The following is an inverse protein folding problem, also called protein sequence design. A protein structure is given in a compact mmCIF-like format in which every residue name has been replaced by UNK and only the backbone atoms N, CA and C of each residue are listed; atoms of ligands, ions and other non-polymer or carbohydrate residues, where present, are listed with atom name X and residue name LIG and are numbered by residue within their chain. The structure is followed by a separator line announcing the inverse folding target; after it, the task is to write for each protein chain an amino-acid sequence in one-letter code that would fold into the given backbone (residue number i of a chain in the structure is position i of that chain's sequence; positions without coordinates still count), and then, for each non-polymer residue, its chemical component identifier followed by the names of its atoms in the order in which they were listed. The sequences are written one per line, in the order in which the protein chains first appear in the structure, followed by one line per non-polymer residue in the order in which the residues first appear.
data_IF_825273715462
#
_entry.id   IF_825273715462
#
_cell.length_a   1.000
_cell.length_b   1.000
_cell.length_c   1.000
_cell.angle_alpha   90.00
_cell.angle_beta   90.00
_cell.angle_gamma   90.00
#
_symmetry.space_group_name_H-M   'P 1'
#
loop_
_entity.id
_entity.type
_entity.pdbx_description
1 polymer ?
#
# COMPACT_ATOMS: atom_id res chain seq x y z
N UNK A 1 -32.80 35.00 -1.17
CA UNK A 1 -31.75 34.13 -1.44
C UNK A 1 -31.01 33.80 -0.22
N UNK A 2 -31.75 32.22 0.40
CA UNK A 2 -31.37 31.93 1.47
C UNK A 2 -29.76 31.22 1.12
N UNK A 3 -28.75 31.67 1.68
CA UNK A 3 -27.29 31.36 1.67
C UNK A 3 -27.26 30.18 2.50
N UNK A 4 -27.28 28.77 1.76
CA UNK A 4 -27.16 27.73 2.29
C UNK A 4 -25.89 27.36 2.13
N UNK A 5 -25.03 27.65 3.13
CA UNK A 5 -23.89 26.96 3.85
C UNK A 5 -24.19 25.84 4.14
N UNK A 6 -22.80 25.15 3.54
CA UNK A 6 -22.96 23.50 3.46
C UNK A 6 -22.37 23.24 4.63
N UNK A 7 -23.56 22.56 5.01
CA UNK A 7 -23.57 21.96 6.42
C UNK A 7 -22.51 20.75 6.53
N UNK A 8 -21.24 21.43 7.24
CA UNK A 8 -19.82 20.35 7.57
C UNK A 8 -20.94 18.84 8.32
N UNK A 9 -20.65 17.85 7.28
CA UNK A 9 -21.36 16.77 7.61
C UNK A 9 -20.09 16.23 8.59
N UNK A 10 -20.50 15.99 9.58
CA UNK A 10 -19.55 15.16 10.77
C UNK A 10 -19.78 13.83 10.14
N UNK A 11 -18.28 13.09 9.86
CA UNK A 11 -17.89 12.35 9.25
C UNK A 11 -17.09 11.51 10.02
N UNK A 12 -17.93 10.95 11.82
CA UNK A 12 -17.28 9.99 12.56
C UNK A 12 -16.97 9.04 12.06
N UNK A 13 -15.82 8.49 12.72
CA UNK A 13 -15.10 7.16 12.20
C UNK A 13 -15.88 6.27 13.29
N UNK A 14 -16.04 4.89 12.81
CA UNK A 14 -15.72 3.67 13.77
C UNK A 14 -15.05 2.82 13.17
N UNK A 15 -14.31 2.40 14.13
CA UNK A 15 -13.63 1.35 13.90
C UNK A 15 -13.59 -0.09 14.68
N UNK A 16 -14.16 -1.14 13.90
CA UNK A 16 -14.12 -2.37 14.09
C UNK A 16 -12.90 -3.54 13.50
N UNK A 17 -12.48 -4.17 14.94
CA UNK A 17 -12.30 -5.74 14.57
C UNK A 17 -12.16 -6.76 14.03
N UNK A 18 -11.75 -7.47 13.39
CA UNK A 18 -12.71 -8.54 12.95
C UNK A 18 -11.24 -9.98 13.15
N UNK A 19 -11.74 -11.03 13.49
CA UNK A 19 -11.28 -12.03 12.90
C UNK A 19 -11.48 -13.36 11.58
N UNK A 20 -10.84 -13.39 11.12
CA UNK A 20 -11.32 -14.04 9.76
C UNK A 20 -10.06 -15.47 10.14
N UNK A 21 -10.49 -16.53 9.57
CA UNK A 21 -9.85 -17.88 9.89
C UNK A 21 -10.07 -18.20 8.22
N UNK A 22 -8.16 -18.22 8.02
CA UNK A 22 -7.54 -18.24 6.51
C UNK A 22 -7.45 -20.24 6.34
N UNK A 23 -8.42 -20.02 5.62
CA UNK A 23 -7.82 -21.81 4.93
C UNK A 23 -6.75 -21.60 3.96
N UNK A 24 -6.39 -20.73 2.92
CA UNK A 24 -4.98 -20.37 2.32
C UNK A 24 -4.07 -20.35 3.36
N UNK A 25 -3.77 -19.16 4.27
CA UNK A 25 -2.63 -19.28 5.35
C UNK A 25 -2.39 -19.95 6.53
N UNK A 26 -3.52 -20.86 6.87
CA UNK A 26 -3.91 -22.08 7.78
C UNK A 26 -3.56 -20.99 9.37
N UNK A 27 -4.09 -19.72 9.72
CA UNK A 27 -4.13 -19.35 10.68
C UNK A 27 -5.06 -18.04 10.58
N UNK A 28 -5.89 -17.47 11.68
CA UNK A 28 -6.27 -16.74 11.84
C UNK A 28 -6.39 -15.38 11.66
N UNK A 29 -6.51 -14.43 10.87
CA UNK A 29 -6.02 -13.17 10.59
C UNK A 29 -7.27 -12.16 11.48
N UNK A 30 -6.42 -11.10 11.82
CA UNK A 30 -6.95 -10.04 12.63
C UNK A 30 -6.87 -8.86 11.40
N UNK A 31 -7.72 -7.95 11.33
CA UNK A 31 -7.94 -7.13 10.57
C UNK A 31 -8.70 -5.93 11.17
N UNK A 32 -8.56 -4.65 11.12
CA UNK A 32 -9.67 -3.57 12.05
C UNK A 32 -9.76 -2.81 10.45
N UNK A 33 -11.02 -2.59 10.69
CA UNK A 33 -11.75 -1.34 9.37
C UNK A 33 -12.16 -0.53 9.86
N UNK A 34 -11.86 0.83 9.46
CA UNK A 34 -12.07 2.15 9.77
C UNK A 34 -13.11 2.35 8.52
N UNK A 35 -14.35 2.57 9.09
CA UNK A 35 -15.63 3.13 8.61
C UNK A 35 -15.85 3.95 8.81
N UNK A 36 -16.41 5.48 7.56
CA UNK A 36 -17.46 6.39 7.72
C UNK A 36 -18.95 6.36 7.75
N UNK A 37 -18.84 6.53 9.71
CA UNK A 37 -20.61 6.30 10.14
C UNK A 37 -21.77 7.01 9.05
N UNK A 38 -21.13 7.93 8.58
CA UNK A 38 -22.37 9.18 7.82
C UNK A 38 -22.34 8.59 6.09
N UNK A 39 -22.06 7.58 5.95
CA UNK A 39 -22.13 6.76 4.40
C UNK A 39 -23.21 5.94 4.07
N UNK A 40 -24.54 6.52 3.93
CA UNK A 40 -25.47 5.43 4.13
C UNK A 40 -24.82 4.04 2.13
N UNK A 41 -23.86 4.27 1.37
CA UNK A 41 -23.74 3.20 0.02
C UNK A 41 -22.04 3.69 0.32
N UNK A 42 -22.25 2.12 0.96
CA UNK A 42 -20.33 1.56 0.89
C UNK A 42 -19.80 1.55 -0.64
N UNK A 43 -20.72 0.81 -1.90
CA UNK A 43 -20.62 1.08 -3.27
C UNK A 43 -19.98 2.23 -3.20
N UNK A 44 -20.51 3.62 -3.12
CA UNK A 44 -19.99 4.73 -3.81
C UNK A 44 -18.47 5.26 -3.48
N UNK A 45 -18.17 4.60 -2.33
CA UNK A 45 -16.45 4.71 -1.54
C UNK A 45 -15.54 4.12 -1.80
N UNK A 46 -13.86 4.78 -2.07
CA UNK A 46 -12.98 4.01 -2.13
C UNK A 46 -13.08 3.04 -0.80
N UNK A 47 -11.97 1.55 -1.39
CA UNK A 47 -11.55 1.05 -0.54
C UNK A 47 -9.78 1.26 -0.22
N UNK A 48 -9.30 0.98 0.85
CA UNK A 48 -7.96 1.15 0.54
C UNK A 48 -7.69 -0.46 1.70
N UNK A 49 -6.42 -1.17 1.03
CA UNK A 49 -6.45 -2.29 1.90
C UNK A 49 -4.79 -1.56 2.40
N UNK A 50 -4.43 -1.89 3.74
CA UNK A 50 -3.11 -2.00 4.28
C UNK A 50 -2.57 -3.03 4.91
N UNK A 51 -1.25 -3.39 4.65
CA UNK A 51 -0.40 -4.38 5.26
C UNK A 51 0.10 -3.82 6.17
N UNK A 52 0.22 -4.90 7.09
CA UNK A 52 0.94 -4.79 8.68
C UNK A 52 0.19 -3.31 9.25
N UNK A 53 -1.63 -3.76 9.24
CA UNK A 53 -2.43 -2.77 9.87
C UNK A 53 -1.96 -2.75 11.19
N UNK A 54 -1.50 -3.81 12.01
CA UNK A 54 -1.31 -3.31 13.82
C UNK A 54 -0.61 -2.40 13.90
N UNK A 55 0.31 -1.77 13.16
CA UNK A 55 1.35 -0.66 13.21
C UNK A 55 0.61 0.59 12.67
N UNK A 56 -1.00 0.78 12.05
CA UNK A 56 -1.95 1.76 12.33
C UNK A 56 -2.49 1.93 13.68
N UNK A 57 -2.36 0.56 14.99
CA UNK A 57 -2.43 1.42 16.30
C UNK A 57 -1.45 2.11 16.61
N UNK A 58 -0.10 1.63 16.74
CA UNK A 58 0.67 2.88 16.75
C UNK A 58 1.13 4.14 16.30
N UNK A 59 0.02 4.26 15.56
CA UNK A 59 0.05 5.72 14.78
C UNK A 59 -1.33 6.19 15.52
N UNK A 60 -1.40 7.55 15.34
CA UNK A 60 -3.07 8.61 14.88
C UNK A 60 -3.76 8.53 14.39
N UNK A 61 -3.64 6.81 13.55
CA UNK A 61 -4.44 6.89 12.19
C UNK A 61 -6.17 7.13 11.97
N UNK A 62 -6.48 6.59 13.44
CA UNK A 62 -7.95 7.18 12.96
C UNK A 62 -8.24 8.29 13.49
N UNK A 63 -7.61 9.48 14.10
CA UNK A 63 -7.55 10.81 14.58
C UNK A 63 -7.34 11.39 13.04
N UNK A 64 -6.32 10.89 12.94
CA UNK A 64 -5.83 11.68 11.47
C UNK A 64 -6.66 11.37 10.47
N UNK A 65 -7.39 10.12 10.05
CA UNK A 65 -8.12 10.00 9.15
C UNK A 65 -9.49 10.61 9.01
N UNK A 66 -10.11 10.29 10.32
CA UNK A 66 -10.97 11.30 10.53
C UNK A 66 -11.16 13.05 10.41
N UNK A 67 -9.84 13.47 10.57
CA UNK A 67 -9.41 15.04 10.98
C UNK A 67 -9.69 15.25 9.46
N UNK A 68 -9.20 14.72 8.52
CA UNK A 68 -8.66 14.50 6.59
C UNK A 68 -10.61 14.21 6.11
N UNK A 69 -11.21 13.99 6.93
CA UNK A 69 -12.36 13.69 6.14
C UNK A 69 -13.03 14.55 6.43
N UNK A 70 -13.30 15.10 7.64
CA UNK A 70 -13.96 15.96 8.74
C UNK A 70 -13.73 17.65 8.23
N UNK A 71 -12.68 18.07 7.44
CA UNK A 71 -12.12 19.04 7.52
C UNK A 71 -12.60 18.86 5.77
N UNK A 72 -12.36 17.97 5.00
CA UNK A 72 -13.36 17.45 3.62
C UNK A 72 -11.46 17.84 2.81
N UNK A 73 -10.88 17.68 3.76
CA UNK A 73 -9.18 17.73 3.02
C UNK A 73 -9.25 16.50 1.72
N UNK A 74 -10.23 15.32 2.41
CA UNK A 74 -9.85 14.05 1.66
C UNK A 74 -11.64 13.64 1.24
N UNK A 75 -11.83 12.73 0.25
CA UNK A 75 -13.05 12.11 -0.22
C UNK A 75 -13.38 10.97 0.76
N UNK A 76 -14.44 10.55 1.37
CA UNK A 76 -14.83 9.40 2.28
C UNK A 76 -14.29 8.20 1.63
N UNK A 77 -13.87 7.87 2.91
CA UNK A 77 -12.29 6.26 2.59
C UNK A 77 -12.88 5.46 3.48
N UNK A 78 -13.58 3.89 2.96
CA UNK A 78 -12.83 2.77 3.87
C UNK A 78 -11.59 2.25 3.27
N UNK A 79 -11.08 2.23 5.33
CA UNK A 79 -9.57 1.43 5.61
C UNK A 79 -9.90 0.33 5.90
N UNK A 80 -9.01 -0.80 5.50
CA UNK A 80 -8.77 -1.94 6.08
C UNK A 80 -7.15 -1.83 6.49
N UNK A 81 -6.90 -2.12 8.00
CA UNK A 81 -5.54 -2.29 8.11
C UNK A 81 -4.97 -3.48 8.55
N UNK A 82 -4.69 -4.75 7.87
CA UNK A 82 -4.62 -6.15 7.76
C UNK A 82 -3.32 -6.78 8.51
N UNK A 83 -3.55 -7.11 9.74
CA UNK A 83 -2.04 -7.91 10.92
C UNK A 83 -1.78 -8.74 10.05
N UNK A 84 -0.23 -8.79 10.31
CA UNK A 84 0.67 -9.57 9.75
C UNK A 84 0.41 -10.71 10.83
N UNK A 85 0.82 -11.77 10.49
CA UNK A 85 0.91 -13.28 11.52
C UNK A 85 2.52 -13.43 12.14
N UNK A 86 2.95 -13.86 12.93
CA UNK A 86 4.09 -14.38 12.75
C UNK A 86 5.17 -14.89 11.32
N UNK A 87 4.52 -15.45 10.43
CA UNK A 87 5.14 -15.73 9.29
C UNK A 87 5.14 -14.95 8.43
N UNK A 88 4.83 -13.66 8.90
CA UNK A 88 5.09 -12.45 7.51
C UNK A 88 5.99 -12.47 6.89
N UNK A 89 7.41 -12.81 6.70
CA UNK A 89 8.25 -12.90 5.90
C UNK A 89 8.15 -13.79 4.48
N UNK A 90 7.29 -15.00 5.55
CA UNK A 90 7.11 -16.07 4.07
C UNK A 90 5.75 -15.68 3.38
N UNK A 91 5.23 -14.86 4.15
CA UNK A 91 3.19 -14.47 3.91
C UNK A 91 3.35 -12.99 3.25
N UNK A 92 4.91 -12.61 3.18
CA UNK A 92 4.93 -10.72 2.10
C UNK A 92 5.84 -11.43 1.14
N UNK A 93 6.15 -10.99 0.47
CA UNK A 93 6.80 -10.66 -0.69
C UNK A 93 6.27 -11.07 -2.24
N UNK A 94 6.99 -11.32 -3.59
CA UNK A 94 6.69 -11.71 -4.60
C UNK A 94 6.03 -12.43 -4.46
N UNK A 95 4.52 -12.93 -4.91
CA UNK A 95 3.69 -14.17 -5.47
C UNK A 95 4.22 -15.12 -6.46
N UNK A 96 4.83 -14.84 -7.53
CA UNK A 96 5.69 -16.20 -8.40
C UNK A 96 7.24 -16.00 -8.23
N UNK A 97 7.78 -16.02 -7.24
CA UNK A 97 9.30 -16.15 -6.52
C UNK A 97 9.56 -15.87 -5.27
N UNK A 98 9.82 -16.88 -4.44
CA UNK A 98 10.46 -16.14 -3.19
C UNK A 98 11.90 -15.48 -3.42
N UNK A 99 12.44 -14.99 -2.94
CA UNK A 99 14.08 -14.26 -2.52
C UNK A 99 14.74 -15.60 -2.37
N UNK A 100 16.24 -14.89 -2.74
CA UNK A 100 17.77 -16.12 -2.30
C UNK A 100 17.66 -17.20 -1.14
N UNK A 101 17.15 -16.34 0.02
CA UNK A 101 16.65 -17.14 1.17
C UNK A 101 15.43 -17.55 1.97
N UNK A 102 14.76 -17.68 0.18
CA UNK A 102 12.99 -18.71 0.65
C UNK A 102 11.99 -17.95 1.02
N UNK A 103 12.66 -16.91 1.67
CA UNK A 103 11.49 -15.31 2.18
C UNK A 103 10.17 -15.59 0.58
N UNK A 104 8.87 -15.31 1.43
CA UNK A 104 7.93 -15.60 0.49
C UNK A 104 7.17 -16.46 -0.44
N UNK A 105 7.81 -17.71 0.14
CA UNK A 105 7.04 -18.90 0.04
C UNK A 105 5.71 -18.87 -0.03
N UNK A 106 4.99 -17.99 0.59
CA UNK A 106 3.43 -18.10 1.01
C UNK A 106 2.44 -16.95 0.51
N UNK A 107 3.65 -16.33 -0.14
CA UNK A 107 2.77 -14.62 -1.12
C UNK A 107 1.79 -14.87 -1.93
N UNK A 108 1.88 -16.22 -2.65
CA UNK A 108 0.90 -16.83 -3.36
C UNK A 108 -0.56 -17.18 -3.15
N UNK A 109 -0.30 -17.66 -1.24
CA UNK A 109 -1.62 -17.62 -0.54
C UNK A 109 -2.29 -16.63 -0.10
N UNK A 110 -1.07 -15.75 0.40
CA UNK A 110 -1.67 -14.20 1.11
C UNK A 110 -2.64 -14.11 0.28
N UNK A 111 -1.86 -13.68 -1.44
CA UNK A 111 -2.77 -13.59 -2.47
C UNK A 111 -4.10 -13.97 -2.72
N UNK A 112 -4.48 -15.31 -2.16
CA UNK A 112 -5.62 -15.38 -2.50
C UNK A 112 -6.28 -15.16 -1.60
N UNK A 113 -5.36 -15.35 -0.16
CA UNK A 113 -6.60 -14.61 1.54
C UNK A 113 -7.48 -13.27 0.60
N UNK A 114 -6.84 -12.66 -0.19
CA UNK A 114 -6.90 -10.87 -0.31
C UNK A 114 -8.26 -11.29 -0.86
N UNK A 115 -8.18 -12.20 -1.99
CA UNK A 115 -9.31 -12.29 -3.23
C UNK A 115 -10.31 -12.64 -2.89
N UNK A 116 -9.71 -14.03 -2.10
CA UNK A 116 -11.12 -15.33 -2.17
C UNK A 116 -11.39 -15.65 -1.02
N UNK A 117 -11.08 -14.85 0.10
CA UNK A 117 -11.55 -14.52 1.87
C UNK A 117 -11.63 -13.53 1.71
N UNK A 118 -10.55 -12.28 2.19
CA UNK A 118 -10.82 -11.05 2.95
C UNK A 118 -11.95 -10.42 1.95
N UNK A 119 -12.22 -9.87 1.15
CA UNK A 119 -13.12 -9.15 0.07
C UNK A 119 -14.24 -9.39 -0.02
N UNK A 120 -14.40 -10.92 -0.39
CA UNK A 120 -15.79 -11.34 -0.07
C UNK A 120 -16.38 -11.31 1.18
N UNK A 121 -15.26 -11.50 2.53
CA UNK A 121 -15.74 -11.03 3.65
C UNK A 121 -16.70 -9.61 3.66
N UNK A 122 -15.87 -8.72 3.52
CA UNK A 122 -15.76 -7.27 3.35
C UNK A 122 -17.07 -6.84 2.96
N UNK A 123 -17.53 -7.49 1.48
CA UNK A 123 -18.55 -7.60 0.42
C UNK A 123 -19.85 -7.67 1.09
N UNK A 124 -19.72 -8.88 1.70
CA UNK A 124 -21.36 -9.52 2.46
C UNK A 124 -21.42 -8.71 3.88
N UNK A 125 -20.34 -8.55 4.34
CA UNK A 125 -20.32 -7.88 5.78
C UNK A 125 -20.76 -6.61 6.16
N UNK A 126 -21.07 -5.70 4.79
CA UNK A 126 -21.48 -4.39 4.93
C UNK A 126 -22.00 -4.02 3.43
N UNK A 127 -22.58 -5.32 2.66
CA UNK A 127 -23.33 -4.97 1.52
C UNK A 127 -22.30 -4.25 0.52
N UNK A 128 -21.86 -4.10 0.13
CA UNK A 128 -20.99 -3.90 -0.34
C UNK A 128 -20.67 -4.58 -2.01
N UNK A 129 -21.61 -4.84 -2.61
CA UNK A 129 -20.86 -5.60 -3.61
C UNK A 129 -19.74 -5.42 -4.30
N UNK A 130 -19.91 -3.86 -4.84
CA UNK A 130 -18.48 -3.35 -5.63
C UNK A 130 -17.81 -1.99 -4.26
N UNK A 131 -16.97 -1.36 -5.19
CA UNK A 131 -16.09 -0.05 -4.46
C UNK A 131 -15.96 0.89 -5.43
N UNK A 132 -16.76 1.54 -5.41
CA UNK A 132 -15.82 2.83 -6.77
C UNK A 132 -14.42 2.42 -7.04
N UNK A 133 -13.02 2.75 -6.30
CA UNK A 133 -12.12 2.12 -6.56
C UNK A 133 -11.55 1.33 -4.86
N UNK A 134 -10.14 0.43 -5.31
CA UNK A 134 -9.60 -0.33 -4.70
C UNK A 134 -8.18 -0.29 -4.89
N UNK A 135 -7.76 0.00 -3.32
CA UNK A 135 -5.81 0.72 -3.73
C UNK A 135 -5.36 -0.06 -2.47
N UNK A 136 -4.11 -0.60 -2.31
CA UNK A 136 -3.36 -1.47 -1.69
C UNK A 136 -2.10 -0.60 -1.14
N UNK A 137 -1.95 -0.74 -0.09
CA UNK A 137 -0.65 0.40 0.49
C UNK A 137 0.21 -0.86 1.80
N UNK A 138 1.26 -0.38 2.00
CA UNK A 138 1.97 -1.37 2.89
C UNK A 138 3.31 -0.43 3.46
N UNK A 139 3.87 -1.20 4.45
CA UNK A 139 4.98 -0.97 5.01
C UNK A 139 6.17 -1.64 4.65
N UNK A 140 7.45 -1.41 4.12
CA UNK A 140 8.48 -2.46 4.46
C UNK A 140 8.30 -3.49 3.36
N UNK A 141 8.56 -4.59 3.67
CA UNK A 141 8.17 -5.75 3.09
C UNK A 141 6.34 -5.57 2.37
N UNK A 142 5.27 -5.12 3.19
CA UNK A 142 4.15 -4.98 3.38
C UNK A 142 4.17 -4.21 2.31
N UNK A 143 4.77 -3.01 1.90
CA UNK A 143 4.68 -1.81 0.45
C UNK A 143 5.03 -3.03 -0.47
N UNK A 144 6.22 -3.76 -0.24
CA UNK A 144 6.65 -4.74 -1.52
C UNK A 144 5.35 -5.52 -2.22
N UNK A 145 4.63 -6.35 -1.23
CA UNK A 145 3.46 -7.22 -1.26
C UNK A 145 2.58 -6.99 -1.65
N UNK A 146 2.38 -5.59 -1.19
CA UNK A 146 0.98 -4.19 -1.54
C UNK A 146 1.10 -3.96 -3.39
N UNK A 147 2.70 -3.70 -3.76
CA UNK A 147 2.77 -3.68 -4.88
C UNK A 147 2.93 -4.66 -5.90
N UNK A 148 3.20 -5.77 -5.29
CA UNK A 148 3.20 -6.89 -6.41
C UNK A 148 1.49 -7.49 -6.58
N UNK A 149 0.72 -7.32 -5.58
CA UNK A 149 -0.33 -8.01 -5.48
C UNK A 149 -1.48 -7.36 -6.46
N UNK A 150 -1.06 -5.79 -6.77
CA UNK A 150 -1.64 -4.59 -7.29
C UNK A 150 -1.17 -4.92 -8.51
N UNK A 151 0.39 -5.11 -8.86
CA UNK A 151 1.16 -5.03 -10.36
C UNK A 151 0.44 -5.95 -11.03
N UNK A 152 0.06 -7.22 -10.22
CA UNK A 152 -0.19 -8.79 -11.11
C UNK A 152 -1.92 -8.90 -11.18
N UNK A 153 -2.70 -8.27 -10.40
CA UNK A 153 -4.15 -7.45 -10.52
C UNK A 153 -4.25 -6.62 -10.78
N UNK A 154 -3.92 -6.07 -12.36
CA UNK A 154 -4.38 -4.59 -11.87
C UNK A 154 -5.61 -3.88 -12.71
N UNK A 155 -6.67 -4.78 -12.69
CA UNK A 155 -8.42 -4.74 -12.83
C UNK A 155 -8.52 -4.43 -11.85
N UNK A 156 -7.77 -5.06 -10.45
CA UNK A 156 -8.84 -4.48 -9.04
C UNK A 156 -8.35 -3.36 -8.17
N UNK A 157 -7.17 -2.49 -8.79
CA UNK A 157 -6.73 -1.91 -8.09
C UNK A 157 -5.99 -0.16 -8.93
N UNK A 158 -6.35 0.47 -8.31
CA UNK A 158 -6.09 1.96 -9.23
C UNK A 158 -4.93 2.71 -8.55
N UNK A 159 -4.53 2.63 -7.07
CA UNK A 159 -3.60 3.36 -6.30
C UNK A 159 -2.77 2.46 -5.27
N UNK A 160 -1.24 2.53 -5.40
CA UNK A 160 -0.65 1.75 -4.55
C UNK A 160 0.31 2.78 -4.05
N UNK A 161 0.35 2.30 -2.40
CA UNK A 161 1.05 2.96 -1.77
C UNK A 161 2.40 2.82 -1.07
N UNK A 162 3.54 2.69 -0.96
CA UNK A 162 5.09 2.24 -1.11
C UNK A 162 5.17 3.10 0.15
N UNK A 163 5.91 2.53 1.42
CA UNK A 163 6.62 2.99 2.50
C UNK A 163 7.58 2.66 2.65
N UNK A 164 8.59 3.07 2.44
CA UNK A 164 9.83 2.05 2.43
C UNK A 164 10.02 0.62 2.06
N UNK A 165 9.69 0.87 0.70
CA UNK A 165 9.40 -0.58 0.00
C UNK A 165 10.55 -1.30 0.41
N UNK A 166 10.30 -2.95 0.64
CA UNK A 166 11.61 -3.58 0.56
C UNK A 166 11.61 -4.13 -0.77
N UNK A 167 12.05 -2.68 -2.17
CA UNK A 167 12.08 -3.33 -3.41
C UNK A 167 13.77 -3.93 -3.79
N UNK A 168 14.69 -3.97 -2.38
CA UNK A 168 15.80 -4.81 -2.89
C UNK A 168 15.56 -6.04 -2.97
N UNK A 169 14.32 -6.78 -3.16
CA UNK A 169 13.81 -7.98 -3.06
C UNK A 169 14.56 -8.67 -4.29
N UNK A 170 15.38 -10.17 -3.86
CA UNK A 170 15.87 -10.12 -4.88
C UNK A 170 16.52 -11.56 -5.27
N UNK A 171 16.76 -12.14 -6.26
CA UNK A 171 16.89 -14.06 -6.41
C UNK A 171 17.95 -14.94 -6.35
N UNK A 172 19.24 -13.74 -6.07
CA UNK A 172 20.62 -13.98 -5.39
C UNK A 172 21.31 -13.05 -4.65
N UNK A 173 21.79 -13.75 -4.10
CA UNK A 173 22.44 -12.94 -2.72
C UNK A 173 24.35 -12.49 -3.59
N UNK A 174 24.86 -11.31 -2.99
CA UNK A 174 25.44 -10.34 -3.10
C UNK A 174 26.94 -11.32 -3.73
N UNK A 175 27.08 -12.45 -2.68
CA UNK A 175 28.29 -13.55 -2.80
C UNK A 175 27.89 -14.54 -3.93
N UNK A 176 26.67 -14.38 -5.31
CA UNK A 176 26.38 -15.43 -5.56
C UNK A 176 26.41 -14.94 -6.96
N UNK A 177 27.13 -13.62 -7.08
CA UNK A 177 26.93 -13.12 -8.37
C UNK A 177 25.51 -12.25 -8.70
N UNK A 178 25.47 -11.57 -7.74
CA UNK A 178 24.31 -10.56 -7.73
C UNK A 178 24.28 -9.02 -8.76
N UNK A 179 23.90 -9.12 -9.23
CA UNK A 179 23.64 -8.37 -10.63
C UNK A 179 21.76 -7.13 -10.58
N UNK A 180 21.82 -6.15 -10.47
CA UNK A 180 20.60 -5.08 -10.18
C UNK A 180 19.86 -5.23 -10.95
N UNK A 181 20.81 -5.47 -12.24
CA UNK A 181 19.62 -5.16 -13.37
C UNK A 181 18.78 -6.68 -13.30
N UNK A 182 19.70 -7.86 -13.03
CA UNK A 182 18.57 -9.09 -13.63
C UNK A 182 18.40 -9.81 -12.60
N UNK A 183 18.61 -9.07 -10.95
CA UNK A 183 18.57 -10.17 -9.84
C UNK A 183 17.22 -9.47 -8.94
N UNK A 184 16.51 -8.63 -9.18
CA UNK A 184 15.85 -7.39 -8.07
C UNK A 184 14.51 -7.78 -8.95
N UNK A 185 13.50 -8.59 -8.36
CA UNK A 185 12.36 -8.93 -9.01
C UNK A 185 10.71 -8.21 -9.09
N UNK A 186 10.68 -7.37 -8.37
CA UNK A 186 9.82 -6.34 -8.60
C UNK A 186 10.02 -5.59 -9.48
N UNK A 187 11.81 -4.83 -10.03
CA UNK A 187 11.84 -4.61 -11.23
C UNK A 187 11.81 -5.18 -12.05
N UNK A 188 12.39 -6.57 -12.38
CA UNK A 188 11.77 -7.44 -13.53
C UNK A 188 10.74 -7.41 -13.67
N UNK A 189 9.67 -7.53 -12.93
CA UNK A 189 8.20 -7.72 -13.07
C UNK A 189 7.63 -6.48 -13.97
N UNK A 190 8.29 -5.30 -13.39
CA UNK A 190 7.92 -4.15 -13.82
C UNK A 190 8.46 -4.38 -15.64
N UNK A 191 9.73 -4.36 -15.80
CA UNK A 191 10.51 -3.94 -16.74
C UNK A 191 9.71 -5.31 -18.13
N UNK A 192 9.15 -6.65 -17.56
CA UNK A 192 8.15 -7.35 -18.45
C UNK A 192 6.37 -6.94 -18.54
N UNK A 193 6.17 -6.62 -17.80
CA UNK A 193 4.78 -6.11 -17.62
C UNK A 193 4.20 -5.32 -19.01
N UNK A 194 2.91 -4.42 -18.27
CA UNK A 194 2.17 -3.85 -19.45
C UNK A 194 2.03 -2.47 -19.01
N UNK A 195 1.99 -1.35 -19.93
CA UNK A 195 1.76 -0.02 -19.02
C UNK A 195 0.00 -0.03 -18.79
N UNK A 196 -0.85 -0.10 -17.24
CA UNK A 196 -2.01 0.53 -17.21
C UNK A 196 -2.81 1.78 -16.82
N UNK A 197 -3.03 2.58 -17.72
CA UNK A 197 -3.17 4.05 -17.23
C UNK A 197 -3.91 4.56 -16.38
N UNK A 198 -5.00 3.56 -15.34
CA UNK A 198 -5.43 3.64 -14.37
C UNK A 198 -4.63 3.61 -12.92
N UNK A 199 -3.54 3.04 -13.45
CA UNK A 199 -2.14 2.36 -12.20
C UNK A 199 -1.62 3.68 -11.50
N UNK A 200 -1.71 4.32 -10.76
CA UNK A 200 -0.84 5.31 -9.90
C UNK A 200 -0.19 4.79 -8.39
N UNK A 201 0.69 5.18 -8.43
CA UNK A 201 1.62 4.89 -7.73
C UNK A 201 2.46 6.25 -6.43
N UNK A 202 2.39 5.76 -5.13
CA UNK A 202 2.83 6.41 -4.15
C UNK A 202 4.01 5.91 -3.59
N UNK A 203 5.30 6.49 -3.97
CA UNK A 203 6.51 5.91 -3.25
C UNK A 203 6.90 6.81 -2.33
N UNK A 204 7.49 6.40 -1.18
CA UNK A 204 7.96 7.47 -0.26
C UNK A 204 9.14 6.50 0.34
N UNK A 205 10.40 6.94 0.37
CA UNK A 205 11.61 6.72 1.22
C UNK A 205 11.78 7.93 2.44
N UNK A 206 13.00 7.26 3.40
CA UNK A 206 13.48 8.44 4.06
C UNK A 206 14.95 8.69 4.12
N UNK A 207 15.18 9.40 4.44
CA UNK A 207 16.68 9.47 4.33
C UNK A 207 17.70 8.90 5.13
N UNK A 208 17.47 8.18 6.15
CA UNK A 208 17.74 7.30 6.87
C UNK A 208 17.16 5.75 7.22
N UNK A 209 16.15 5.81 6.00
CA UNK A 209 15.72 3.97 6.23
C UNK A 209 17.07 3.40 6.51
N UNK A 210 18.30 3.26 5.89
CA UNK A 210 19.33 2.31 6.17
C UNK A 210 20.65 3.18 5.66
N UNK A 211 21.82 2.61 6.12
CA UNK A 211 23.07 2.66 5.49
C UNK A 211 23.43 2.06 4.47
N UNK A 212 23.08 0.82 4.37
CA UNK A 212 23.66 0.51 2.73
C UNK A 212 23.79 1.09 1.89
N UNK A 213 25.08 1.44 1.04
CA UNK A 213 25.10 1.75 -0.74
C UNK A 213 25.83 0.85 -1.43
N UNK A 214 25.31 0.01 -1.58
CA UNK A 214 26.11 -1.14 -2.92
C UNK A 214 27.21 -0.64 -3.62
N UNK A 215 26.73 0.46 -4.30
CA UNK A 215 27.09 0.48 -5.73
C UNK A 215 28.05 1.93 -5.43
N UNK A 216 28.15 2.56 -4.01
CA UNK A 216 28.94 3.79 -4.10
C UNK A 216 28.74 4.85 -4.67
N UNK A 217 27.57 4.97 -4.61
CA UNK A 217 27.02 6.34 -5.29
C UNK A 217 26.61 7.55 -4.22
N UNK A 218 26.43 7.09 -3.67
CA UNK A 218 26.32 8.16 -2.36
C UNK A 218 24.48 8.65 -1.86
N UNK A 219 23.97 7.27 -2.53
CA UNK A 219 22.41 6.70 -2.35
C UNK A 219 22.24 5.87 -1.11
N UNK A 220 21.24 5.99 -0.57
CA UNK A 220 21.21 4.28 0.36
C UNK A 220 20.28 3.55 -0.95
N UNK A 221 20.66 2.26 -0.31
CA UNK A 221 20.03 1.03 -0.87
C UNK A 221 18.59 1.40 -1.64
N UNK A 222 17.95 1.71 -0.29
CA UNK A 222 16.11 1.83 -0.11
C UNK A 222 15.88 2.96 -0.79
N UNK A 223 17.12 4.21 -1.20
CA UNK A 223 16.35 5.55 -2.08
C UNK A 223 16.27 4.53 -3.62
N UNK A 224 17.63 4.44 -4.04
CA UNK A 224 18.35 3.89 -5.57
C UNK A 224 16.92 2.53 -6.05
N UNK A 225 16.92 1.60 -4.94
CA UNK A 225 16.01 0.82 -5.42
C UNK A 225 14.44 1.50 -5.63
N UNK A 226 13.54 2.72 -5.07
CA UNK A 226 12.74 2.99 -5.28
C UNK A 226 12.80 3.88 -6.64
N UNK A 227 14.21 5.20 -7.07
CA UNK A 227 14.30 5.51 -7.69
C UNK A 227 14.35 4.17 -9.48
N UNK A 228 15.00 3.85 -9.15
CA UNK A 228 15.20 2.46 -10.14
C UNK A 228 13.83 1.90 -10.61
N UNK A 229 13.27 1.82 -9.73
CA UNK A 229 11.65 1.20 -10.00
C UNK A 229 10.80 2.59 -10.82
N UNK A 230 10.80 3.40 -10.20
CA UNK A 230 10.43 4.67 -11.09
C UNK A 230 10.73 4.89 -12.53
N UNK A 231 12.13 4.61 -12.87
CA UNK A 231 12.68 4.46 -13.74
C UNK A 231 12.03 3.91 -15.15
N UNK A 232 12.11 2.38 -14.57
CA UNK A 232 11.21 1.22 -15.00
C UNK A 232 9.55 1.28 -15.32
N UNK A 233 9.01 2.26 -14.50
CA UNK A 233 7.50 2.28 -14.64
C UNK A 233 7.27 3.62 -15.59
N UNK A 234 8.11 4.40 -15.57
CA UNK A 234 8.57 5.55 -16.95
C UNK A 234 8.54 4.99 -18.03
N UNK A 235 9.90 3.77 -18.08
CA UNK A 235 9.43 3.39 -19.26
C UNK A 235 8.70 2.38 -19.88
N UNK A 236 7.65 1.83 -19.40
CA UNK A 236 6.80 1.90 -19.65
C UNK A 236 5.62 2.63 -20.08
N UNK A 237 5.70 4.18 -19.74
CA UNK A 237 4.83 4.96 -20.07
C UNK A 237 3.87 5.69 -19.11
N UNK A 238 4.35 5.50 -18.04
CA UNK A 238 4.12 5.56 -16.51
C UNK A 238 4.41 7.76 -16.70
N UNK A 239 3.89 8.78 -16.03
CA UNK A 239 4.30 9.88 -16.21
C UNK A 239 4.52 10.09 -15.17
N UNK A 240 4.56 11.35 -14.54
CA UNK A 240 4.80 12.05 -13.15
C UNK A 240 3.13 12.34 -12.54
N UNK A 241 2.39 12.48 -13.45
CA UNK A 241 0.67 12.01 -12.95
C UNK A 241 0.28 10.88 -12.52
N UNK A 242 0.96 9.84 -12.66
CA UNK A 242 0.63 8.45 -12.51
C UNK A 242 1.43 8.33 -10.78
N UNK A 243 2.93 9.12 -10.49
CA UNK A 243 4.01 8.94 -9.51
C UNK A 243 4.06 9.67 -9.02
N UNK A 244 4.05 9.42 -7.54
CA UNK A 244 3.88 10.20 -6.09
C UNK A 244 5.07 10.10 -5.60
N UNK A 245 6.78 10.72 -6.18
CA UNK A 245 7.42 10.05 -4.70
C UNK A 245 7.53 10.95 -3.77
N UNK A 246 7.57 10.60 -2.57
CA UNK A 246 7.69 11.46 -1.43
C UNK A 246 9.58 11.37 -0.32
N UNK A 247 10.47 11.66 -0.23
CA UNK A 247 11.49 11.61 0.38
C UNK A 247 11.62 12.56 1.54
N UNK A 248 11.93 11.58 2.44
CA UNK A 248 11.88 12.39 3.65
C UNK A 248 12.79 12.70 4.18
N UNK A 249 13.31 13.99 4.45
CA UNK A 249 14.54 14.21 5.25
C UNK A 249 14.39 13.72 6.72
N UNK A 250 15.47 13.57 7.36
CA UNK A 250 16.11 12.39 8.58
C UNK A 250 14.91 10.76 8.96
N UNK A 251 14.17 10.80 8.01
CA UNK A 251 13.04 9.89 7.87
C UNK A 251 14.04 8.56 8.31
N UNK A 252 13.57 7.52 8.49
CA UNK A 252 13.66 6.48 9.57
C UNK A 252 12.81 5.16 9.01
N UNK A 253 13.23 4.33 8.53
CA UNK A 253 12.67 3.00 8.74
C UNK A 253 11.64 2.75 10.04
N UNK A 254 10.91 3.35 9.64
CA UNK A 254 10.01 3.41 11.52
C UNK A 254 8.58 3.52 11.18
N UNK A 255 7.81 3.50 12.43
CA UNK A 255 6.40 3.87 12.51
C UNK A 255 6.09 4.96 12.50
N UNK A 256 6.94 5.71 13.35
CA UNK A 256 6.69 7.39 13.13
C UNK A 256 7.33 8.14 11.74
N UNK A 257 8.19 7.40 11.38
CA UNK A 257 8.31 7.82 9.59
C UNK A 257 6.90 7.86 8.65
N UNK A 258 6.39 6.87 8.81
CA UNK A 258 5.37 6.77 8.10
C UNK A 258 4.33 7.16 8.33
N UNK A 259 4.02 7.26 10.01
CA UNK A 259 2.78 7.99 10.12
C UNK A 259 2.86 9.30 10.07
N UNK A 260 4.23 10.09 9.90
CA UNK A 260 4.08 11.53 8.80
C UNK A 260 3.81 11.63 7.40
N UNK A 261 4.16 10.15 7.12
CA UNK A 261 3.75 10.31 5.07
C UNK A 261 2.18 9.96 4.98
N UNK A 262 2.20 9.58 5.88
CA UNK A 262 0.59 8.96 5.72
C UNK A 262 -0.35 10.07 5.08
N UNK A 263 -0.48 10.94 5.94
CA UNK A 263 -1.34 12.00 5.52
C UNK A 263 -1.32 13.06 3.94
N UNK A 264 0.03 12.98 3.67
CA UNK A 264 0.85 12.97 2.16
C UNK A 264 -0.30 12.19 1.07
N UNK A 265 -0.20 10.50 1.41
CA UNK A 265 -0.60 9.61 0.97
C UNK A 265 -2.04 9.62 0.10
N UNK A 266 -2.47 10.10 2.02
CA UNK A 266 -4.34 9.99 1.76
C UNK A 266 -4.63 10.92 1.48
N UNK A 267 -3.95 12.25 1.03
CA UNK A 267 -4.53 13.35 0.09
C UNK A 267 -4.04 13.15 -1.35
N UNK A 268 -2.96 13.24 -1.88
CA UNK A 268 -2.50 12.23 -2.86
C UNK A 268 -3.86 11.44 -3.51
N UNK A 269 -4.17 10.59 -2.97
CA UNK A 269 -5.36 9.73 -3.31
C UNK A 269 -6.49 10.00 -3.12
N UNK A 270 -7.34 11.05 -2.33
CA UNK A 270 -8.45 11.23 -1.93
C UNK A 270 -8.63 12.34 -2.11
N UNK A 271 -7.94 13.18 -2.24
CA UNK A 271 -7.61 14.73 -1.90
C UNK A 271 -9.19 15.19 -2.77
N UNK A 272 -9.66 15.89 -2.16
CA UNK A 272 -10.66 16.88 -2.47
C UNK A 272 -9.77 18.24 -3.29
N UNK A 273 -9.09 17.77 -4.40
CA UNK A 273 -7.96 18.38 -5.45
C UNK A 273 -9.36 19.62 -6.23
N UNK A 274 -8.69 21.05 -6.14
CA UNK A 274 -9.28 22.22 -6.95
C UNK A 274 -9.63 21.01 -8.31
N UNK A 275 -10.31 21.16 -8.93
CA UNK A 275 -10.46 20.31 -9.87
C UNK A 275 -10.16 21.28 -11.10
N UNK A 276 -8.54 21.04 -12.05
CA UNK A 276 -8.19 22.49 -12.58
C UNK A 276 -9.14 21.64 -14.46
#
# INVERSE_FOLDING_TARGET
MADETPQSVLTSLLVEQYILSSEYLQRDVIFDVYLPVALSRPEQMSLLLINDGQDLLKMPFDEMLEGLMTKGEIEPLVCIGIHCGPERKMEYGTAYSADYKGRGTKAGLYTKFIFEELLPFIRKTYHAPSFRDKSFAGFSLGGLSALDIAWNQPSEFNKIGIFSGSLWWRRKGYEDGYDDEQDRLMHLQMRKGSFYPWLRFFVQCGTLDETADRNQNGIIDSIDDALDLIVELKAKGFTDEHIEYLEMPEGKHDVPTWAKALPSFLKWGWGKGVKS
#
